data_IF_193144483742
#
_entry.id   IF_193144483742
#
_cell.length_a   1.000
_cell.length_b   1.000
_cell.length_c   1.000
_cell.angle_alpha   90.00
_cell.angle_beta   90.00
_cell.angle_gamma   90.00
#
_symmetry.space_group_name_H-M   'P 1'
#
loop_
_entity.id
_entity.type
_entity.pdbx_description
1 polymer ?
#
# COMPACT_ATOMS: atom_id res chain seq x y z
N UNK A 1 14.39 -25.06 14.05
CA UNK A 1 13.65 -24.12 12.98
C UNK A 1 13.65 -24.26 11.51
N UNK A 2 14.52 -25.10 10.97
CA UNK A 2 14.25 -26.44 10.22
C UNK A 2 13.15 -27.09 10.18
N UNK A 3 12.27 -27.49 11.29
CA UNK A 3 10.86 -28.34 11.28
C UNK A 3 9.82 -27.93 11.13
N UNK A 4 9.60 -26.12 11.30
CA UNK A 4 8.75 -25.15 10.64
C UNK A 4 8.79 -25.14 9.16
N UNK A 5 9.94 -25.21 8.30
CA UNK A 5 10.17 -24.93 6.93
C UNK A 5 9.54 -26.40 6.34
N UNK A 6 10.38 -27.45 6.50
CA UNK A 6 10.25 -28.85 6.24
C UNK A 6 8.56 -28.99 6.27
N UNK A 7 7.67 -28.85 7.75
CA UNK A 7 6.40 -28.68 7.81
C UNK A 7 5.69 -27.75 6.83
N UNK A 8 6.05 -26.65 6.58
CA UNK A 8 5.04 -26.00 5.57
C UNK A 8 5.44 -26.44 4.01
N UNK A 9 6.42 -26.97 3.80
CA UNK A 9 6.88 -27.47 2.22
C UNK A 9 6.12 -28.85 1.97
N UNK A 10 5.36 -29.03 2.81
CA UNK A 10 4.97 -30.40 2.89
C UNK A 10 3.23 -30.05 2.82
N UNK A 11 3.32 -28.99 2.95
CA UNK A 11 1.81 -28.54 2.18
C UNK A 11 1.28 -28.84 0.88
N UNK A 12 0.81 -29.74 0.23
CA UNK A 12 -0.25 -29.48 -0.86
C UNK A 12 -0.32 -28.37 -1.77
N UNK A 13 0.65 -28.01 -2.72
CA UNK A 13 0.20 -26.86 -3.13
C UNK A 13 1.03 -25.64 -2.84
N UNK A 14 2.43 -25.97 -1.94
CA UNK A 14 3.32 -24.40 -1.62
C UNK A 14 4.37 -25.09 -2.43
N UNK A 15 4.91 -24.33 -3.37
CA UNK A 15 5.62 -24.97 -4.06
C UNK A 15 7.19 -24.78 -3.48
N UNK A 16 6.96 -23.18 -3.08
CA UNK A 16 8.63 -22.72 -2.06
C UNK A 16 8.00 -22.42 -0.11
N UNK A 17 8.90 -22.56 0.66
CA UNK A 17 9.03 -22.07 2.07
C UNK A 17 10.10 -21.66 2.55
N UNK A 18 10.00 -20.08 2.78
CA UNK A 18 11.23 -19.52 3.51
C UNK A 18 10.76 -18.62 4.78
N UNK A 19 11.38 -19.19 5.73
CA UNK A 19 11.44 -18.47 7.34
C UNK A 19 12.84 -17.45 7.64
N UNK A 20 12.29 -16.69 8.03
CA UNK A 20 13.42 -15.45 7.81
C UNK A 20 13.23 -14.72 9.37
N UNK A 21 14.04 -14.78 9.97
CA UNK A 21 13.79 -14.29 11.19
C UNK A 21 14.42 -12.32 11.37
N UNK A 22 13.36 -11.54 11.59
CA UNK A 22 13.63 -10.01 10.96
C UNK A 22 14.46 -9.52 12.67
N UNK A 23 15.25 -9.03 12.63
CA UNK A 23 16.40 -7.89 13.28
C UNK A 23 15.30 -7.99 14.96
N UNK A 24 13.74 -7.51 15.08
CA UNK A 24 13.00 -7.74 16.18
C UNK A 24 12.95 -8.90 16.78
N UNK A 25 13.19 -9.66 16.40
CA UNK A 25 12.65 -11.39 16.84
C UNK A 25 11.86 -12.13 16.64
N UNK A 26 11.13 -11.19 15.48
CA UNK A 26 10.00 -11.61 14.88
C UNK A 26 10.13 -12.63 13.73
N UNK A 27 9.72 -14.18 13.44
CA UNK A 27 9.90 -14.86 12.12
C UNK A 27 8.94 -14.50 11.16
N UNK A 28 9.29 -13.86 10.01
CA UNK A 28 8.86 -13.45 8.73
C UNK A 28 8.36 -15.10 8.12
N UNK A 29 7.56 -15.41 7.15
CA UNK A 29 7.09 -16.59 6.89
C UNK A 29 6.38 -16.14 5.21
N UNK A 30 7.45 -16.17 4.32
CA UNK A 30 6.97 -16.25 2.52
C UNK A 30 7.03 -17.72 2.23
N UNK A 31 5.69 -17.73 1.45
CA UNK A 31 5.38 -18.76 0.91
C UNK A 31 5.10 -18.56 -0.83
N UNK A 32 5.56 -19.38 -1.31
CA UNK A 32 5.38 -19.71 -3.17
C UNK A 32 4.39 -20.66 -3.32
N UNK A 33 3.14 -20.46 -3.85
CA UNK A 33 2.46 -21.65 -3.98
C UNK A 33 1.89 -21.62 -5.29
N UNK A 34 2.00 -23.10 -5.72
CA UNK A 34 1.44 -23.76 -6.88
C UNK A 34 0.77 -23.34 -8.25
N UNK A 35 0.79 -22.89 -9.21
CA UNK A 35 -0.55 -22.30 -10.16
C UNK A 35 -1.54 -23.13 -10.25
N UNK A 36 -2.40 -23.32 -9.55
CA UNK A 36 -3.60 -24.09 -9.75
C UNK A 36 -3.95 -24.58 -8.13
N UNK A 37 -3.16 -24.36 -7.39
CA UNK A 37 -3.37 -24.71 -6.15
C UNK A 37 -4.63 -23.72 -4.96
N UNK A 38 -5.66 -24.77 -4.11
CA UNK A 38 -5.93 -24.00 -3.06
C UNK A 38 -6.06 -22.67 -2.27
N UNK A 39 -5.46 -21.48 -2.85
CA UNK A 39 -4.89 -20.83 -2.01
C UNK A 39 -5.67 -20.56 -0.37
N UNK A 40 -6.87 -20.87 -0.59
CA UNK A 40 -7.82 -20.85 1.01
C UNK A 40 -7.41 -22.25 1.91
N UNK A 41 -7.70 -23.15 1.46
CA UNK A 41 -6.98 -24.06 2.17
C UNK A 41 -5.58 -24.56 2.54
N UNK A 42 -4.54 -24.17 1.35
CA UNK A 42 -3.62 -23.62 1.58
C UNK A 42 -2.96 -23.07 2.90
N UNK A 43 -3.46 -21.51 2.84
CA UNK A 43 -3.53 -20.53 4.13
C UNK A 43 -4.44 -21.45 5.15
N UNK A 44 -5.53 -21.99 5.36
CA UNK A 44 -5.68 -22.83 6.60
C UNK A 44 -4.83 -23.74 6.99
N UNK A 45 -4.18 -24.17 6.48
CA UNK A 45 -3.36 -25.28 6.83
C UNK A 45 -1.73 -25.01 7.32
N UNK A 46 -1.15 -23.49 6.99
CA UNK A 46 -0.26 -22.81 7.18
C UNK A 46 -0.86 -22.05 8.56
N UNK A 47 -1.64 -21.73 9.10
CA UNK A 47 -2.15 -21.16 10.07
C UNK A 47 -2.03 -22.14 10.83
N UNK A 48 -3.24 -23.35 10.65
CA UNK A 48 -2.65 -24.19 11.76
C UNK A 48 -1.09 -25.03 12.15
N UNK A 49 -0.45 -25.00 11.04
CA UNK A 49 0.57 -25.35 11.51
C UNK A 49 1.92 -24.15 12.30
N UNK A 50 0.99 -22.96 11.79
CA UNK A 50 2.33 -21.78 12.67
C UNK A 50 1.60 -21.35 14.55
N UNK A 51 0.29 -21.82 13.91
CA UNK A 51 0.05 -21.92 15.49
C UNK A 51 0.27 -23.18 16.35
N UNK A 52 0.27 -23.94 15.51
CA UNK A 52 1.26 -25.38 16.80
C UNK A 52 2.47 -25.39 16.94
N UNK A 53 3.35 -24.38 16.36
CA UNK A 53 5.02 -23.69 17.03
C UNK A 53 5.12 -22.76 17.33
N UNK A 54 3.80 -21.96 18.20
CA UNK A 54 3.23 -21.19 19.25
C UNK A 54 3.35 -19.56 18.40
N UNK A 55 3.90 -19.84 17.21
CA UNK A 55 3.07 -18.44 16.20
C UNK A 55 1.89 -18.35 16.48
N UNK A 56 1.46 -17.14 16.60
CA UNK A 56 0.36 -16.16 16.10
C UNK A 56 0.63 -15.73 14.43
N UNK A 57 0.21 -16.69 13.70
CA UNK A 57 -0.40 -16.28 12.07
C UNK A 57 -1.42 -15.38 12.31
N UNK A 58 -0.66 -14.34 11.77
CA UNK A 58 -1.28 -13.05 11.44
C UNK A 58 -2.38 -13.25 10.18
N UNK A 59 -2.75 -13.89 9.30
CA UNK A 59 -3.51 -14.59 8.81
C UNK A 59 -4.99 -14.33 10.16
N UNK A 60 -5.28 -12.98 10.14
CA UNK A 60 -6.58 -12.83 10.35
C UNK A 60 -7.83 -12.72 9.96
N UNK A 61 -9.06 -13.22 10.36
CA UNK A 61 -10.09 -13.66 9.59
C UNK A 61 -11.19 -12.09 9.76
N UNK A 62 -12.02 -11.84 8.65
CA UNK A 62 -13.62 -10.86 8.62
C UNK A 62 -13.41 -10.71 9.98
N UNK A 63 -13.92 -9.38 10.67
CA UNK A 63 -15.34 -8.56 10.75
C UNK A 63 -14.85 -8.19 11.78
N UNK A 64 -15.88 -6.84 11.97
CA UNK A 64 -16.38 -5.97 13.39
C UNK A 64 -15.59 -4.29 13.39
N UNK A 65 -16.07 -3.47 12.80
CA UNK A 65 -16.62 -2.12 12.84
C UNK A 65 -16.72 -1.53 14.52
N UNK A 66 -16.00 0.04 14.30
CA UNK A 66 -16.76 0.88 14.89
C UNK A 66 -15.59 1.60 15.96
N UNK A 67 -15.49 3.02 15.74
CA UNK A 67 -15.74 3.78 16.75
C UNK A 67 -15.29 4.89 15.91
N UNK A 68 -16.36 5.94 15.55
CA UNK A 68 -16.27 7.38 15.22
C UNK A 68 -15.81 8.49 16.46
N UNK A 69 -14.55 8.97 17.02
CA UNK A 69 -14.88 9.97 17.46
C UNK A 69 -14.20 11.33 16.68
N UNK A 70 -15.59 12.09 17.15
CA UNK A 70 -15.57 13.99 16.83
C UNK A 70 -14.53 14.43 17.39
N UNK A 71 -13.77 15.22 17.07
CA UNK A 71 -13.19 16.47 17.68
C UNK A 71 -13.72 17.65 17.62
N UNK A 72 -13.95 18.44 19.14
CA UNK A 72 -14.71 19.56 18.70
C UNK A 72 -13.27 20.55 19.04
N UNK A 73 -13.69 21.61 18.16
CA UNK A 73 -13.03 22.76 17.82
C UNK A 73 -12.99 24.04 19.12
N UNK A 74 -12.07 24.13 20.03
CA UNK A 74 -11.90 25.47 20.45
C UNK A 74 -10.37 25.32 21.30
N UNK A 75 -9.37 25.69 20.55
CA UNK A 75 -8.55 26.64 21.90
C UNK A 75 -7.22 27.10 21.15
N UNK A 76 -8.00 28.67 20.60
CA UNK A 76 -7.26 29.49 20.04
C UNK A 76 -6.45 30.62 20.78
N UNK A 77 -5.16 30.17 21.72
CA UNK A 77 -3.65 30.97 21.79
C UNK A 77 -3.08 31.56 20.91
N UNK A 78 -2.50 32.75 21.19
CA UNK A 78 -1.98 33.62 20.31
C UNK A 78 -0.34 33.03 20.70
N UNK A 79 0.70 32.39 19.94
CA UNK A 79 1.72 32.52 20.04
C UNK A 79 3.08 33.79 19.81
N UNK A 80 3.69 33.70 20.90
CA UNK A 80 4.88 34.33 20.52
C UNK A 80 5.54 34.31 19.60
N UNK A 81 6.39 36.06 19.49
CA UNK A 81 7.23 36.16 18.37
C UNK A 81 8.50 34.98 18.49
N UNK A 82 8.54 34.84 16.99
CA UNK A 82 9.55 33.94 16.46
C UNK A 82 11.00 34.45 16.28
N UNK A 83 12.23 33.96 16.96
CA UNK A 83 13.33 34.45 16.62
C UNK A 83 13.96 33.98 15.02
N UNK A 84 15.27 34.91 14.84
CA UNK A 84 15.23 34.88 13.44
C UNK A 84 16.08 33.83 13.04
N UNK A 85 15.95 33.86 11.26
CA UNK A 85 16.58 32.52 10.79
C UNK A 85 18.21 32.27 10.68
N UNK A 86 18.05 31.09 11.65
CA UNK A 86 19.67 30.73 10.89
C UNK A 86 19.75 30.51 9.49
N UNK A 87 20.69 30.88 8.60
CA UNK A 87 21.21 30.04 7.33
C UNK A 87 21.77 28.65 8.11
N UNK A 88 20.52 27.98 7.65
CA UNK A 88 21.28 26.24 7.76
C UNK A 88 22.10 26.21 6.41
N UNK A 89 22.92 25.54 6.10
CA UNK A 89 23.96 25.35 5.02
C UNK A 89 23.37 24.37 4.18
N UNK A 90 22.43 24.05 3.47
CA UNK A 90 21.97 23.42 2.70
C UNK A 90 22.80 22.70 2.09
N UNK A 91 22.56 21.41 2.09
CA UNK A 91 23.48 20.14 1.66
C UNK A 91 22.86 20.18 0.06
N UNK A 92 24.22 20.26 -0.75
CA UNK A 92 23.67 20.14 -2.25
C UNK A 92 23.30 18.93 -2.60
N UNK A 93 22.63 19.23 -3.94
CA UNK A 93 21.24 18.38 -4.53
C UNK A 93 22.12 16.47 -4.43
N UNK A 94 22.11 15.98 -4.29
CA UNK A 94 22.53 14.71 -4.31
C UNK A 94 21.96 13.98 -5.58
N UNK A 95 22.53 14.02 -6.70
CA UNK A 95 22.06 13.67 -7.36
C UNK A 95 21.63 11.99 -7.69
N UNK A 96 20.61 11.73 -7.94
CA UNK A 96 19.57 10.51 -7.71
C UNK A 96 18.26 10.95 -6.71
N UNK A 97 17.40 11.94 -6.62
CA UNK A 97 16.82 11.78 -6.37
C UNK A 97 14.90 10.85 -6.51
N UNK A 98 14.73 9.63 -6.32
CA UNK A 98 13.73 8.95 -6.56
C UNK A 98 12.41 9.52 -6.85
N UNK A 99 12.15 10.35 -7.82
CA UNK A 99 10.63 11.39 -7.55
C UNK A 99 9.38 10.50 -6.83
N UNK A 100 9.03 11.03 -6.02
CA UNK A 100 7.81 10.61 -4.85
C UNK A 100 6.38 11.64 -4.92
N UNK A 101 4.98 10.63 -4.77
CA UNK A 101 4.36 10.93 -5.19
C UNK A 101 4.46 12.04 -3.64
N UNK A 102 3.43 13.19 -3.38
CA UNK A 102 3.15 14.05 -2.48
C UNK A 102 1.82 14.09 -2.10
N UNK A 103 1.26 14.11 -2.77
CA UNK A 103 -0.24 14.70 -2.96
C UNK A 103 -1.30 14.05 -3.19
N UNK A 104 -2.37 13.65 -3.30
CA UNK A 104 -3.57 13.21 -3.93
C UNK A 104 -5.15 13.99 -3.32
N UNK A 105 -5.54 15.06 -4.53
CA UNK A 105 -6.75 15.41 -4.09
C UNK A 105 -7.97 14.81 -5.02
N UNK A 106 -8.69 15.16 -4.42
CA UNK A 106 -10.38 14.16 -4.62
C UNK A 106 -11.20 15.27 -4.38
N UNK A 107 -12.03 15.57 -5.63
CA UNK A 107 -12.98 16.59 -5.26
C UNK A 107 -13.76 15.98 -6.37
N UNK A 108 -15.45 15.54 -5.65
CA UNK A 108 -15.81 14.98 -5.99
C UNK A 108 -17.52 16.14 -6.30
N UNK A 109 -17.88 16.35 -7.62
CA UNK A 109 -18.54 16.55 -7.97
C UNK A 109 -20.31 15.79 -8.33
N UNK A 110 -21.16 16.41 -8.49
CA UNK A 110 -22.75 15.88 -8.47
C UNK A 110 -22.47 14.13 -9.93
N UNK A 111 -21.67 14.60 -10.89
CA UNK A 111 -21.87 13.71 -11.78
C UNK A 111 -20.32 12.84 -11.82
N UNK A 112 -19.51 13.52 -11.20
CA UNK A 112 -17.67 13.56 -11.40
C UNK A 112 -16.70 13.31 -10.42
N UNK A 113 -16.36 12.73 -10.54
CA UNK A 113 -14.96 13.02 -9.11
C UNK A 113 -13.54 13.44 -10.36
N UNK A 114 -12.90 14.27 -10.33
CA UNK A 114 -11.70 14.72 -10.22
C UNK A 114 -10.77 14.79 -9.38
N UNK A 115 -9.84 13.43 -9.55
CA UNK A 115 -8.35 13.22 -8.97
C UNK A 115 -7.29 14.21 -9.27
N UNK A 116 -6.66 15.00 -8.82
CA UNK A 116 -5.46 15.15 -8.69
C UNK A 116 -3.86 14.51 -7.94
N UNK A 117 -3.17 14.42 -8.65
CA UNK A 117 -2.19 13.88 -7.90
C UNK A 117 -0.95 14.91 -8.46
N UNK A 118 0.32 14.96 -7.38
CA UNK A 118 0.95 15.89 -7.10
C UNK A 118 2.56 14.68 -6.95
N UNK A 119 3.95 15.26 -8.07
CA UNK A 119 4.91 14.53 -7.02
C UNK A 119 6.09 15.75 -6.46
N UNK A 120 6.96 15.36 -6.14
CA UNK A 120 8.03 16.15 -5.27
C UNK A 120 8.69 17.27 -6.43
N UNK A 121 8.38 16.84 -7.50
CA UNK A 121 9.40 17.54 -8.52
C UNK A 121 8.32 18.47 -8.84
N UNK A 122 6.99 19.08 -8.56
CA UNK A 122 6.14 20.03 -9.05
C UNK A 122 5.10 19.23 -9.93
N UNK A 123 5.22 18.18 -10.30
CA UNK A 123 4.63 17.65 -11.68
C UNK A 123 3.26 17.72 -11.07
N UNK A 124 2.34 17.19 -11.79
CA UNK A 124 0.84 17.43 -11.72
C UNK A 124 0.27 16.38 -12.61
N UNK A 125 -0.71 15.30 -12.14
CA UNK A 125 -2.04 14.69 -13.52
C UNK A 125 -2.80 14.61 -13.00
N UNK A 126 -4.26 14.91 -13.76
CA UNK A 126 -5.27 14.68 -13.16
C UNK A 126 -6.00 13.71 -13.97
N UNK A 127 -7.28 12.77 -13.13
CA UNK A 127 -8.04 12.21 -14.15
C UNK A 127 -9.42 12.46 -13.23
N UNK A 128 -10.50 12.12 -14.83
CA UNK A 128 -11.83 12.35 -14.06
C UNK A 128 -12.36 10.72 -14.28
N UNK A 129 -12.58 10.25 -12.86
CA UNK A 129 -13.78 9.38 -13.05
C UNK A 129 -15.51 9.42 -12.42
N UNK A 130 -15.97 8.73 -12.96
CA UNK A 130 -17.57 8.15 -12.40
C UNK A 130 -17.93 8.40 -10.44
N UNK A 131 -18.44 8.94 -9.92
CA UNK A 131 -18.61 8.68 -8.79
C UNK A 131 -18.67 7.83 -8.62
N UNK A 132 -18.21 7.28 -6.85
CA UNK A 132 -18.35 5.49 -6.77
C UNK A 132 -16.59 5.18 -6.38
N UNK A 133 -16.62 4.28 -5.40
CA UNK A 133 -15.59 3.92 -5.24
C UNK A 133 -14.35 3.32 -6.01
N UNK A 134 -15.35 2.01 -6.91
CA UNK A 134 -14.18 1.31 -7.73
C UNK A 134 -13.98 2.73 -8.70
N UNK A 135 -14.53 3.48 -9.46
CA UNK A 135 -14.12 4.81 -10.13
C UNK A 135 -13.13 5.62 -10.01
N UNK A 136 -12.92 5.86 -8.50
CA UNK A 136 -12.51 6.79 -7.86
C UNK A 136 -10.57 6.01 -8.05
N UNK A 137 -10.70 4.55 -7.63
CA UNK A 137 -9.51 4.26 -7.77
C UNK A 137 -8.92 3.99 -9.10
N UNK A 138 -10.01 3.60 -9.77
CA UNK A 138 -9.21 3.86 -11.33
C UNK A 138 -8.98 4.90 -11.92
N UNK A 139 -9.80 6.37 -11.72
CA UNK A 139 -9.21 7.56 -11.71
C UNK A 139 -7.32 7.74 -10.95
N UNK A 140 -7.70 7.32 -9.95
CA UNK A 140 -6.14 7.75 -8.68
C UNK A 140 -5.49 6.76 -9.82
N UNK A 141 -5.48 5.62 -10.08
CA UNK A 141 -4.84 4.68 -10.75
C UNK A 141 -4.07 5.57 -11.96
N UNK A 142 -5.00 5.80 -12.65
CA UNK A 142 -4.86 6.49 -13.81
C UNK A 142 -4.13 8.17 -13.88
N UNK A 143 -4.17 8.82 -13.20
CA UNK A 143 -4.00 9.82 -12.87
C UNK A 143 -2.25 9.42 -12.11
N UNK A 144 -2.24 8.85 -11.78
CA UNK A 144 -0.78 8.30 -11.36
C UNK A 144 0.07 7.70 -12.40
N UNK A 145 -0.42 6.77 -12.93
CA UNK A 145 0.29 6.56 -14.40
C UNK A 145 0.28 7.81 -15.15
N UNK A 146 -0.52 8.92 -15.88
CA UNK A 146 -0.22 10.06 -16.12
C UNK A 146 0.89 11.17 -15.49
N UNK A 147 1.25 10.66 -14.53
CA UNK A 147 1.95 11.50 -13.53
C UNK A 147 3.94 10.92 -14.05
N UNK A 148 3.55 9.36 -14.40
CA UNK A 148 5.07 9.40 -14.24
C UNK A 148 5.14 9.32 -15.83
N UNK A 149 4.33 9.62 -16.69
CA UNK A 149 4.84 9.29 -17.81
C UNK A 149 4.80 8.59 -18.89
N UNK A 150 4.95 7.64 -18.52
CA UNK A 150 4.23 6.10 -19.53
C UNK A 150 3.41 6.55 -20.44
N UNK A 151 3.83 6.27 -21.73
CA UNK A 151 3.17 6.21 -22.98
C UNK A 151 2.44 4.74 -22.72
N UNK A 152 1.19 4.87 -23.71
CA UNK A 152 0.43 3.19 -23.30
C UNK A 152 -0.84 3.46 -22.71
N UNK A 153 -1.72 2.05 -22.75
CA UNK A 153 -3.39 2.36 -21.95
C UNK A 153 -3.06 2.46 -20.61
N UNK A 154 -3.24 2.63 -19.95
CA UNK A 154 -3.28 2.69 -18.48
C UNK A 154 -3.42 1.56 -17.79
N UNK A 155 -2.84 1.19 -16.56
CA UNK A 155 -2.76 0.17 -15.99
C UNK A 155 -4.29 -0.69 -15.36
N UNK A 156 -4.27 -1.54 -14.96
CA UNK A 156 -5.71 -1.99 -14.54
C UNK A 156 -5.42 -3.13 -13.23
N UNK A 157 -6.31 -2.31 -12.29
CA UNK A 157 -6.31 -2.93 -10.96
C UNK A 157 -6.72 -4.16 -11.07
N UNK A 158 -5.70 -5.16 -10.65
CA UNK A 158 -6.48 -6.73 -10.39
C UNK A 158 -6.45 -6.99 -8.98
N UNK A 159 -5.68 -6.21 -8.19
CA UNK A 159 -6.14 -6.79 -6.84
C UNK A 159 -5.83 -5.65 -5.87
N UNK A 160 -6.64 -5.53 -4.93
CA UNK A 160 -5.74 -4.60 -3.38
C UNK A 160 -6.71 -5.43 -2.34
N UNK A 161 -4.97 -5.70 -1.48
CA UNK A 161 -5.36 -6.13 -0.36
C UNK A 161 -4.91 -5.08 0.74
N UNK A 162 -5.67 -5.34 1.77
CA UNK A 162 -5.46 -4.92 3.07
C UNK A 162 -4.86 -5.28 4.16
N UNK A 163 -3.92 -4.64 4.67
CA UNK A 163 -3.67 -5.45 6.14
C UNK A 163 -3.53 -4.91 7.38
N UNK A 164 -3.73 -4.89 8.80
CA UNK A 164 -3.54 -4.19 9.51
C UNK A 164 -2.78 -4.83 10.64
N UNK A 165 -1.29 -3.97 10.94
CA UNK A 165 -0.36 -4.26 11.94
C UNK A 165 -0.38 -3.53 13.24
N UNK A 166 -1.44 -3.80 14.60
CA UNK A 166 -1.34 -2.48 15.27
C UNK A 166 -2.31 -1.39 14.73
N UNK A 167 -1.93 0.28 15.09
CA UNK A 167 -2.51 0.89 14.62
C UNK A 167 -2.54 1.33 12.73
N UNK A 168 -1.14 0.32 12.52
CA UNK A 168 -0.92 0.57 11.04
C UNK A 168 -1.91 0.25 10.00
N UNK A 169 -2.31 0.48 8.84
CA UNK A 169 -2.84 -0.22 8.17
C UNK A 169 -1.67 -0.34 7.10
N UNK A 170 -1.85 -1.36 5.97
CA UNK A 170 -1.24 -1.45 4.74
C UNK A 170 -1.65 -2.15 3.75
N UNK A 171 -1.92 -0.87 2.28
CA UNK A 171 -2.38 -1.22 1.58
C UNK A 171 -1.30 -1.98 0.32
N UNK A 172 -1.78 -3.01 -0.31
CA UNK A 172 -0.87 -3.83 -1.24
C UNK A 172 -1.89 -3.98 -2.91
N UNK A 173 -0.91 -3.12 -3.32
CA UNK A 173 -2.47 -3.06 -5.13
C UNK A 173 -1.65 -4.35 -6.09
N UNK A 174 -2.03 -4.75 -6.45
CA UNK A 174 -1.55 -5.58 -7.77
C UNK A 174 -2.25 -4.93 -9.21
N UNK A 175 -1.33 -4.88 -10.25
CA UNK A 175 -1.68 -3.94 -10.98
C UNK A 175 -1.20 -4.55 -12.64
N UNK A 176 -2.01 -4.64 -13.74
CA UNK A 176 -1.46 -5.51 -14.87
C UNK A 176 -0.74 -3.76 -15.77
N UNK A 177 0.37 -4.03 -15.95
CA UNK A 177 0.36 -2.74 -17.03
C UNK A 177 0.05 -3.15 -18.09
N UNK A 178 -0.45 -4.32 -18.57
CA UNK A 178 -0.78 -4.67 -20.11
C UNK A 178 0.16 -5.99 -20.44
N UNK A 179 -0.75 -6.97 -21.41
CA UNK A 179 0.47 -8.48 -22.08
C UNK A 179 0.33 -9.36 -20.64
N UNK A 180 0.00 -8.87 -19.62
CA UNK A 180 -0.17 -10.00 -18.50
C UNK A 180 0.53 -9.78 -17.69
N UNK A 181 1.90 -8.15 -17.82
CA UNK A 181 2.69 -8.02 -16.87
C UNK A 181 2.13 -7.46 -15.84
N UNK A 182 2.61 -8.28 -14.69
CA UNK A 182 1.54 -7.56 -13.17
C UNK A 182 2.96 -7.33 -12.86
N UNK A 183 2.51 -6.15 -12.13
CA UNK A 183 2.97 -5.39 -10.88
C UNK A 183 2.44 -5.44 -9.65
N UNK A 184 3.15 -5.45 -8.53
CA UNK A 184 2.82 -5.08 -7.42
C UNK A 184 3.55 -3.91 -6.62
N UNK A 185 2.79 -3.01 -5.82
CA UNK A 185 3.04 -2.07 -4.65
C UNK A 185 2.92 -1.79 -3.45
N UNK A 186 3.38 -1.21 -2.66
CA UNK A 186 2.65 -1.59 -1.11
C UNK A 186 2.89 -0.04 -0.30
N UNK A 187 2.06 0.64 0.61
CA UNK A 187 1.57 2.00 1.03
C UNK A 187 1.04 1.51 2.37
N UNK A 188 2.08 1.88 3.50
CA UNK A 188 1.01 2.09 4.72
C UNK A 188 -0.13 3.67 4.72
N UNK A 189 -0.89 3.43 5.30
CA UNK A 189 -2.12 4.46 5.33
C UNK A 189 -1.58 5.34 6.57
N UNK A 190 -0.84 6.43 6.13
CA UNK A 190 -0.56 7.39 7.40
C UNK A 190 -1.67 8.20 7.79
N UNK A 191 -2.12 9.15 6.36
CA UNK A 191 -2.83 10.44 6.54
C UNK A 191 -4.54 10.00 5.85
N UNK A 192 -4.34 9.05 4.44
CA UNK A 192 -5.55 8.78 3.89
C UNK A 192 -5.44 7.56 3.43
N UNK A 193 -6.99 7.26 2.79
CA UNK A 193 -6.49 5.70 2.30
C UNK A 193 -6.06 5.95 0.21
N UNK A 194 -6.84 6.90 0.18
CA UNK A 194 -6.81 7.76 -1.28
C UNK A 194 -4.92 8.09 -2.02
N UNK A 195 -4.59 8.50 -1.14
CA UNK A 195 -3.01 8.86 -0.96
C UNK A 195 -2.65 7.76 -0.49
N UNK A 196 -2.33 6.94 0.41
CA UNK A 196 -1.72 5.81 0.13
C UNK A 196 -2.14 4.74 -0.37
N UNK A 197 -3.73 4.57 -1.40
CA UNK A 197 -3.95 3.81 -2.46
C UNK A 197 -2.57 4.39 -4.04
N UNK A 198 -2.62 5.83 -4.40
CA UNK A 198 -1.87 6.13 -5.03
C UNK A 198 -1.04 6.04 -4.52
N UNK A 199 0.28 6.06 -3.72
CA UNK A 199 1.21 5.85 -3.29
C UNK A 199 1.82 3.92 -3.66
N UNK A 200 0.93 3.09 -3.36
CA UNK A 200 1.09 1.56 -3.42
C UNK A 200 0.75 1.72 -5.11
N UNK A 201 0.46 2.40 -5.75
CA UNK A 201 0.15 2.23 -7.76
C UNK A 201 1.52 3.02 -7.80
N UNK A 202 2.05 3.90 -7.07
CA UNK A 202 3.49 4.71 -7.95
C UNK A 202 4.63 3.80 -7.45
N UNK A 203 4.58 2.99 -6.38
CA UNK A 203 5.39 2.33 -6.26
C UNK A 203 5.55 0.66 -7.26
N UNK A 204 4.15 0.30 -7.29
CA UNK A 204 4.20 -0.62 -8.64
C UNK A 204 4.30 -0.37 -10.18
N UNK A 205 4.25 1.34 -10.52
CA UNK A 205 4.69 1.51 -10.92
C UNK A 205 6.23 1.63 -11.21
N UNK A 206 6.82 1.95 -10.72
CA UNK A 206 8.22 2.34 -10.56
C UNK A 206 9.32 1.66 -10.21
N UNK A 207 9.34 0.29 -9.72
CA UNK A 207 9.42 -0.92 -9.87
C UNK A 207 9.84 -1.42 -10.95
#
# INVERSE_FOLDING_TARGET
MTELRDELIAIDGVAQARVEIVDDGSPSVQLQVEPGADRLAVGTLVQQILAKHGLKSRLAPESSNSNTQSFTADDLMPLPEEPAPVEESNPGPVEGSIRRLVSVAVEEERRRVVVTVRDDRGGSASAIGRPGRSALRDAVASAVFELIGEGGAPPSIVAIHRATEGSRQLITVVIDRGAGDLSVGSAIVAVGWEYAFGRAVWAALTT
#
